data_IF_439595350191
#
_entry.id   IF_439595350191
#
_cell.length_a   1.000
_cell.length_b   1.000
_cell.length_c   1.000
_cell.angle_alpha   90.00
_cell.angle_beta   90.00
_cell.angle_gamma   90.00
#
_symmetry.space_group_name_H-M   'P 1'
#
loop_
_entity.id
_entity.type
_entity.pdbx_description
1 polymer ?
#
# COMPACT_ATOMS: atom_id res chain seq x y z
N UNK A 1 -14.64 6.89 -4.69
CA UNK A 1 -14.38 5.70 -5.86
C UNK A 1 -13.28 6.20 -6.59
N UNK A 2 -13.46 7.41 -6.89
CA UNK A 2 -12.37 7.62 -7.46
C UNK A 2 -10.57 7.07 -7.28
N UNK A 3 -10.36 7.62 -6.44
CA UNK A 3 -9.33 7.07 -5.44
C UNK A 3 -8.79 5.72 -5.33
N UNK A 4 -10.23 4.55 -5.16
CA UNK A 4 -9.83 3.02 -5.61
C UNK A 4 -9.30 2.88 -7.00
N UNK A 5 -10.28 3.97 -7.96
CA UNK A 5 -9.71 3.35 -9.60
C UNK A 5 -8.20 3.49 -9.52
N UNK A 6 -7.58 4.96 -8.85
CA UNK A 6 -6.41 5.58 -8.78
C UNK A 6 -5.14 4.12 -8.16
N UNK A 7 -5.51 4.14 -7.03
CA UNK A 7 -4.84 2.41 -6.26
C UNK A 7 -4.84 1.60 -7.25
N UNK A 8 -6.09 1.25 -7.70
CA UNK A 8 -6.15 -0.36 -9.16
C UNK A 8 -4.82 0.15 -10.04
N UNK A 9 -5.04 1.57 -10.85
CA UNK A 9 -4.49 1.70 -11.89
C UNK A 9 -2.88 1.30 -11.02
N UNK A 10 -2.75 2.05 -10.07
CA UNK A 10 -1.51 1.91 -9.66
C UNK A 10 -0.91 0.46 -9.02
N UNK A 11 -1.73 0.25 -8.45
CA UNK A 11 -1.02 -1.52 -7.88
C UNK A 11 -1.14 -2.67 -9.31
N UNK A 12 -2.29 -2.50 -10.06
CA UNK A 12 -2.88 -3.88 -10.96
C UNK A 12 -3.21 -3.56 -12.26
N UNK A 13 -2.39 -2.67 -12.98
CA UNK A 13 -2.34 -1.75 -13.89
C UNK A 13 -3.14 -3.05 -15.00
N UNK A 14 -2.70 -3.77 -15.12
CA UNK A 14 -3.25 -4.85 -15.94
C UNK A 14 -4.73 -5.70 -15.87
N UNK A 15 -5.30 -4.92 -14.23
CA UNK A 15 -6.41 -5.57 -13.94
C UNK A 15 -7.39 -4.85 -14.44
N UNK A 16 -8.70 -5.24 -14.64
CA UNK A 16 -10.11 -4.64 -14.88
C UNK A 16 -10.27 -3.90 -13.53
N UNK A 17 -11.74 -2.68 -13.88
CA UNK A 17 -11.94 -2.21 -12.76
C UNK A 17 -13.29 -2.61 -12.12
N UNK A 18 -13.24 -3.95 -11.77
CA UNK A 18 -13.94 -5.08 -11.35
C UNK A 18 -14.08 -4.65 -9.18
N UNK A 19 -14.76 -5.00 -8.46
CA UNK A 19 -14.89 -4.84 -7.34
C UNK A 19 -13.69 -5.67 -6.63
N UNK A 20 -13.24 -6.99 -7.26
CA UNK A 20 -12.13 -7.54 -6.69
C UNK A 20 -10.92 -6.93 -7.06
N UNK A 21 -10.67 -6.53 -7.80
CA UNK A 21 -9.63 -5.58 -8.32
C UNK A 21 -9.55 -4.69 -7.57
N UNK A 22 -10.59 -3.74 -7.53
CA UNK A 22 -10.41 -2.70 -6.58
C UNK A 22 -10.19 -2.66 -5.13
N UNK A 23 -10.86 -3.73 -4.23
CA UNK A 23 -10.55 -4.33 -3.31
C UNK A 23 -9.48 -4.88 -2.46
N UNK A 24 -8.92 -5.61 -4.09
CA UNK A 24 -7.29 -5.79 -3.56
C UNK A 24 -6.51 -4.16 -4.29
N UNK A 25 -6.68 -3.50 -4.85
CA UNK A 25 -5.99 -2.31 -4.68
C UNK A 25 -5.90 -1.61 -3.40
N UNK A 26 -7.35 -1.62 -2.57
CA UNK A 26 -6.86 -0.96 -1.86
C UNK A 26 -6.69 -1.49 -0.18
N UNK A 27 -6.46 -2.89 -0.56
CA UNK A 27 -5.87 -3.71 0.55
C UNK A 27 -3.98 -3.68 0.17
N UNK A 28 -4.07 -3.63 -0.73
CA UNK A 28 -2.60 -3.55 -1.19
C UNK A 28 -2.19 -1.89 -0.57
N UNK A 29 -2.41 -1.06 -0.95
CA UNK A 29 -2.47 0.47 -0.32
C UNK A 29 -1.88 0.65 1.57
N UNK A 30 -3.09 -0.25 1.97
CA UNK A 30 -3.12 -0.20 3.37
C UNK A 30 -1.74 -1.44 3.45
N UNK A 31 -1.23 -2.37 2.99
CA UNK A 31 -0.42 -3.19 3.39
C UNK A 31 0.96 -2.33 2.96
N UNK A 32 0.69 -1.74 2.15
CA UNK A 32 2.16 -0.91 1.70
C UNK A 32 2.65 0.21 2.84
N UNK A 33 1.58 1.11 3.46
CA UNK A 33 1.54 1.48 4.53
C UNK A 33 2.34 0.74 5.92
N UNK A 34 1.26 -0.30 6.00
CA UNK A 34 1.92 -0.88 7.00
C UNK A 34 3.76 -1.46 6.98
N UNK A 35 4.35 -1.68 5.80
CA UNK A 35 5.29 -2.40 5.89
C UNK A 35 6.58 -0.60 5.54
N UNK A 36 6.19 -0.15 5.38
CA UNK A 36 6.46 1.74 5.36
C UNK A 36 6.80 2.48 7.01
N UNK A 37 5.52 2.14 7.70
CA UNK A 37 5.94 2.38 9.25
C UNK A 37 6.82 0.96 10.26
N UNK A 38 6.44 0.01 9.31
CA UNK A 38 7.64 -0.67 10.37
C UNK A 38 9.04 -0.54 10.11
N UNK A 39 9.36 -0.38 8.94
CA UNK A 39 11.03 0.43 8.05
C UNK A 39 11.29 1.73 8.83
N UNK A 40 10.32 2.60 9.12
CA UNK A 40 10.53 3.76 9.68
C UNK A 40 10.95 3.27 11.07
N UNK A 41 10.12 2.67 11.60
CA UNK A 41 10.26 2.04 12.93
C UNK A 41 11.44 0.99 13.36
N UNK A 42 12.08 0.55 12.36
CA UNK A 42 12.73 -0.16 12.35
C UNK A 42 13.98 0.74 12.20
N UNK A 43 14.15 1.45 11.38
CA UNK A 43 15.48 2.53 11.19
C UNK A 43 15.38 3.35 12.65
N UNK A 44 14.67 3.88 12.65
CA UNK A 44 14.69 5.19 14.41
C UNK A 44 15.29 4.09 15.15
N UNK A 45 14.84 2.43 15.47
CA UNK A 45 15.19 2.05 16.35
C UNK A 45 16.69 1.47 16.16
N UNK A 46 17.25 1.48 15.34
CA UNK A 46 18.80 1.39 14.85
C UNK A 46 19.70 2.64 14.85
N UNK A 47 18.75 3.54 14.86
CA UNK A 47 19.57 4.76 15.13
C UNK A 47 19.81 5.19 16.68
N UNK A 48 18.54 4.99 17.44
CA UNK A 48 18.78 5.55 18.86
C UNK A 48 19.29 3.75 19.56
N UNK A 49 19.22 3.16 19.48
CA UNK A 49 20.24 1.78 19.87
C UNK A 49 21.53 1.72 20.31
N UNK A 50 22.19 2.94 19.53
CA UNK A 50 23.70 3.35 19.76
C UNK A 50 23.88 4.10 21.38
#
# INVERSE_FOLDING_TARGET
MEQAFALRRHFLPSEPDDERSLSRAIWLDKHQFEREERAVMSAISRLFSH
#
